data_IF_569712268475
#
_entry.id   IF_569712268475
#
_cell.length_a   1.000
_cell.length_b   1.000
_cell.length_c   1.000
_cell.angle_alpha   90.00
_cell.angle_beta   90.00
_cell.angle_gamma   90.00
#
_symmetry.space_group_name_H-M   'P 1'
#
loop_
_entity.id
_entity.type
_entity.pdbx_description
1 polymer ?
#
# COMPACT_ATOMS: atom_id res chain seq x y z
N UNK A 1 -13.23 -10.14 -2.47
CA UNK A 1 -12.42 -9.39 -2.78
C UNK A 1 -12.02 -10.73 -3.98
N UNK A 2 -10.70 -10.17 -4.79
CA UNK A 2 -10.24 -10.89 -6.22
C UNK A 2 -8.83 -11.18 -5.96
N UNK A 3 -8.45 -12.56 -5.63
CA UNK A 3 -7.40 -13.02 -4.92
C UNK A 3 -5.78 -13.02 -5.51
N UNK A 4 -6.02 -11.62 -6.39
CA UNK A 4 -5.07 -11.20 -7.33
C UNK A 4 -4.76 -9.78 -6.50
N UNK A 5 -5.18 -9.56 -5.85
CA UNK A 5 -5.26 -7.83 -5.25
C UNK A 5 -5.44 -7.60 -4.17
N UNK A 6 -4.75 -7.05 -3.14
CA UNK A 6 -3.95 -6.10 -1.88
C UNK A 6 -4.74 -5.05 -1.64
N UNK A 7 -5.25 -4.60 -0.79
CA UNK A 7 -5.19 -3.26 -0.22
C UNK A 7 -3.99 -2.45 0.54
N UNK A 8 -4.22 -1.51 0.84
CA UNK A 8 -2.98 -0.80 1.73
C UNK A 8 -3.67 -1.04 3.06
N UNK A 9 -4.88 -1.23 3.39
CA UNK A 9 -5.12 -1.66 4.34
C UNK A 9 -4.97 -3.55 4.79
N UNK A 10 -4.85 -4.41 4.09
CA UNK A 10 -3.91 -5.74 4.21
C UNK A 10 -3.01 -5.21 4.22
N UNK A 11 -1.92 -4.68 3.59
CA UNK A 11 -0.43 -4.62 3.55
C UNK A 11 -0.15 -3.76 5.08
N UNK A 12 -0.84 -2.86 5.82
CA UNK A 12 -0.68 -2.68 6.41
C UNK A 12 -0.95 -3.55 7.80
N UNK A 13 -2.15 -4.39 7.66
CA UNK A 13 -2.33 -5.22 8.86
C UNK A 13 -1.00 -6.66 9.03
N UNK A 14 -1.13 -7.09 7.76
CA UNK A 14 -0.10 -7.88 7.79
C UNK A 14 1.50 -7.86 8.71
N UNK A 15 2.02 -6.59 8.45
CA UNK A 15 3.15 -5.89 8.83
C UNK A 15 2.99 -5.28 10.47
N UNK A 16 1.67 -4.78 10.71
CA UNK A 16 1.35 -3.88 11.74
C UNK A 16 1.50 -3.07 11.94
N UNK A 17 1.82 -2.32 10.99
CA UNK A 17 1.99 -0.80 10.77
C UNK A 17 0.20 -0.28 10.73
N UNK A 18 0.39 1.19 11.21
CA UNK A 18 -0.75 2.05 11.39
C UNK A 18 -1.01 2.30 9.60
N UNK A 19 -2.61 1.59 9.28
CA UNK A 19 -2.79 2.58 7.98
C UNK A 19 -2.87 3.91 7.88
N UNK A 20 -3.00 4.88 8.17
CA UNK A 20 -2.77 5.96 8.42
C UNK A 20 -1.36 6.79 8.20
N UNK A 21 -0.22 6.13 8.72
CA UNK A 21 0.78 6.47 8.86
C UNK A 21 1.30 5.72 7.71
N UNK A 22 1.13 4.45 6.76
CA UNK A 22 1.15 4.07 5.58
C UNK A 22 0.43 4.79 4.86
N UNK A 23 -0.73 5.32 5.04
CA UNK A 23 -1.49 6.37 3.65
C UNK A 23 -0.66 7.45 3.44
N UNK A 24 -0.02 7.98 4.57
CA UNK A 24 0.15 9.15 4.42
C UNK A 24 2.00 9.20 3.64
N UNK A 25 2.66 8.05 3.97
CA UNK A 25 3.77 7.70 3.06
C UNK A 25 3.84 7.79 1.71
N UNK A 26 2.31 7.20 1.24
CA UNK A 26 2.19 7.05 0.05
C UNK A 26 1.81 8.29 -0.78
N UNK A 27 1.08 9.07 0.14
CA UNK A 27 0.95 10.33 -0.07
C UNK A 27 2.17 11.21 -0.55
N UNK A 28 3.08 11.12 0.24
CA UNK A 28 4.61 11.46 0.44
C UNK A 28 5.41 11.21 -0.94
N UNK A 29 5.31 9.82 -1.17
CA UNK A 29 5.69 9.64 -1.69
C UNK A 29 4.98 9.64 -3.19
N UNK A 30 4.06 10.64 -3.39
CA UNK A 30 3.39 10.65 -4.52
C UNK A 30 2.79 9.62 -5.00
N UNK A 31 2.47 8.60 -4.28
CA UNK A 31 1.96 7.24 -5.06
C UNK A 31 0.18 7.25 -5.46
N UNK A 32 -0.16 7.43 -7.05
CA UNK A 32 -1.01 7.81 -7.55
C UNK A 32 -2.65 6.43 -6.74
N UNK A 33 -3.28 7.48 -6.00
CA UNK A 33 -4.66 7.03 -5.85
C UNK A 33 -5.75 6.35 -6.83
N UNK A 34 -5.45 4.89 -7.28
CA UNK A 34 -5.84 3.90 -8.11
C UNK A 34 -7.20 4.36 -6.87
N UNK A 35 -7.94 4.67 -7.40
CA UNK A 35 -8.89 5.23 -5.83
C UNK A 35 -9.98 4.21 -6.30
N UNK A 36 -9.91 2.67 -6.03
CA UNK A 36 -11.34 1.69 -6.00
C UNK A 36 -12.16 1.91 -4.62
N UNK A 37 -13.38 2.66 -4.23
CA UNK A 37 -14.34 2.48 -2.85
C UNK A 37 -13.14 2.91 -2.14
N UNK A 38 -12.15 4.07 -2.33
CA UNK A 38 -11.27 4.95 -0.84
C UNK A 38 -10.41 4.13 -0.43
N UNK A 39 -9.81 3.09 -1.09
CA UNK A 39 -8.92 2.58 -0.43
C UNK A 39 -7.90 2.24 -1.66
N UNK A 40 -6.38 1.89 -1.60
CA UNK A 40 -5.61 1.83 -2.58
C UNK A 40 -5.82 0.38 -3.20
N UNK A 41 -6.01 0.17 -3.73
CA UNK A 41 -6.01 -1.69 -4.19
C UNK A 41 -4.87 -1.66 -5.77
N UNK A 42 -4.18 -2.35 -5.40
CA UNK A 42 -2.81 -3.13 -6.44
C UNK A 42 -2.96 -4.45 -6.38
N UNK A 43 -2.63 -4.98 -7.82
CA UNK A 43 -2.67 -6.51 -8.08
C UNK A 43 -0.89 -6.55 -7.90
N UNK A 44 -1.21 -7.82 -7.14
CA UNK A 44 -0.43 -8.38 -6.60
C UNK A 44 0.78 -8.69 -7.92
N UNK A 45 1.86 -8.38 -7.52
CA UNK A 45 3.26 -8.47 -9.13
C UNK A 45 3.10 -7.83 -10.22
N UNK A 46 2.25 -6.58 -9.88
CA UNK A 46 2.40 -5.50 -10.60
C UNK A 46 3.33 -4.39 -10.07
N UNK A 47 3.54 -3.30 -10.99
CA UNK A 47 4.75 -2.31 -10.65
C UNK A 47 4.30 -1.50 -9.46
N UNK A 48 2.96 -1.70 -9.43
CA UNK A 48 2.37 -0.20 -8.55
C UNK A 48 2.58 -1.53 -7.16
N UNK A 49 2.17 -2.77 -6.65
CA UNK A 49 2.32 -3.27 -5.91
C UNK A 49 3.85 -3.41 -5.35
N UNK A 50 4.52 -3.72 -6.32
CA UNK A 50 6.36 -3.84 -6.04
C UNK A 50 6.60 -2.19 -5.76
N UNK A 51 6.15 -0.82 -6.13
CA UNK A 51 6.32 0.80 -5.27
C UNK A 51 5.61 0.60 -4.43
N UNK A 52 4.41 -0.09 -4.09
CA UNK A 52 3.70 0.16 -3.00
C UNK A 52 4.85 -0.37 -1.32
N UNK A 53 4.92 -1.46 -1.31
CA UNK A 53 5.99 -3.05 -0.78
C UNK A 53 7.31 -1.52 -0.57
N UNK A 54 8.07 -1.36 -1.44
CA UNK A 54 9.34 -0.20 -1.52
C UNK A 54 8.58 0.90 -0.21
N UNK A 55 7.47 1.66 -0.50
CA UNK A 55 7.08 2.96 0.74
C UNK A 55 7.09 1.79 1.77
N UNK A 56 6.40 0.80 2.13
CA UNK A 56 6.08 -0.13 3.25
C UNK A 56 7.22 -0.18 3.78
N UNK A 57 8.47 -1.08 3.33
CA UNK A 57 9.88 -1.41 3.93
C UNK A 57 11.22 -0.35 4.11
N UNK A 58 10.51 1.14 3.32
CA UNK A 58 11.21 2.43 3.44
C UNK A 58 10.21 2.82 5.39
N UNK A 59 9.30 2.45 5.50
CA UNK A 59 9.03 2.85 6.59
C UNK A 59 9.01 1.94 7.93
N UNK A 60 9.42 0.53 7.49
CA UNK A 60 10.13 -0.24 8.46
C UNK A 60 11.38 0.22 8.94
N UNK A 61 12.41 0.41 7.96
CA UNK A 61 13.66 1.31 8.41
C UNK A 61 14.28 2.05 8.94
N UNK A 62 12.86 2.82 9.57
CA UNK A 62 13.09 4.13 10.30
C UNK A 62 12.84 3.68 11.89
#
# INVERSE_FOLDING_TARGET
MSRFHKTVGDMALEVGIDLAVFQTALRRAKFPPRKVKQDWEVKIGSDDYSAMRSVLVTLFRR
#
